data_IF_994904092305
#
_entry.id   IF_994904092305
#
_cell.length_a   1.000
_cell.length_b   1.000
_cell.length_c   1.000
_cell.angle_alpha   90.00
_cell.angle_beta   90.00
_cell.angle_gamma   90.00
#
_symmetry.space_group_name_H-M   'P 1'
#
loop_
_entity.id
_entity.type
_entity.pdbx_description
1 polymer ?
#
# COMPACT_ATOMS: atom_id res chain seq x y z
N UNK A 1 -6.16 -2.35 -32.61
CA UNK A 1 -4.70 -2.31 -32.41
C UNK A 1 -4.36 -1.90 -30.72
N UNK A 2 -3.58 -2.75 -30.09
CA UNK A 2 -2.97 -2.25 -28.79
C UNK A 2 -2.51 -0.95 -28.77
N UNK A 3 -3.35 0.17 -28.06
CA UNK A 3 -2.94 1.22 -27.96
C UNK A 3 -1.19 1.47 -27.99
N UNK A 4 -0.38 2.33 -28.56
CA UNK A 4 1.13 2.56 -28.50
C UNK A 4 1.48 3.02 -26.54
N UNK A 5 0.60 3.55 -25.64
CA UNK A 5 0.67 3.82 -24.58
C UNK A 5 0.89 2.43 -23.81
N UNK A 6 -0.07 1.50 -23.94
CA UNK A 6 -0.13 0.07 -22.96
C UNK A 6 1.43 -0.79 -23.62
N UNK A 7 1.79 -0.53 -25.06
CA UNK A 7 2.80 -1.21 -25.40
C UNK A 7 4.04 -0.62 -24.66
N UNK A 8 3.66 0.69 -24.48
CA UNK A 8 5.39 1.31 -24.07
C UNK A 8 5.21 0.97 -22.52
N UNK A 9 4.32 1.10 -21.90
CA UNK A 9 4.38 0.55 -20.46
C UNK A 9 4.38 -1.10 -20.12
N UNK A 10 4.11 -1.81 -20.84
CA UNK A 10 4.93 -2.90 -21.07
C UNK A 10 6.23 -2.75 -21.05
N UNK A 11 6.98 -2.67 -22.24
CA UNK A 11 7.98 -2.72 -22.48
C UNK A 11 8.78 -1.74 -20.77
N UNK A 12 8.35 -0.80 -20.38
CA UNK A 12 9.11 -0.77 -18.98
C UNK A 12 8.93 -1.54 -18.11
N UNK A 13 7.65 -2.13 -17.82
CA UNK A 13 7.48 -3.02 -16.59
C UNK A 13 8.44 -4.40 -17.18
N UNK A 14 8.78 -4.75 -18.25
CA UNK A 14 9.72 -5.70 -18.35
C UNK A 14 11.37 -5.32 -18.58
N UNK A 15 11.72 -3.71 -18.88
CA UNK A 15 12.62 -3.17 -18.34
C UNK A 15 12.89 -3.25 -16.88
N UNK A 16 12.05 -2.66 -16.27
CA UNK A 16 12.36 -3.24 -15.01
C UNK A 16 12.32 -4.11 -13.95
N UNK A 17 11.73 -4.92 -14.60
CA UNK A 17 11.60 -6.66 -14.35
C UNK A 17 12.83 -7.28 -14.12
N UNK A 18 14.08 -7.07 -15.26
CA UNK A 18 14.56 -7.09 -15.62
C UNK A 18 16.35 -6.77 -15.04
N UNK A 19 15.94 -5.35 -15.01
CA UNK A 19 16.83 -4.85 -14.11
C UNK A 19 16.72 -5.05 -12.90
N UNK A 20 15.70 -5.10 -12.24
CA UNK A 20 15.88 -5.75 -10.86
C UNK A 20 16.33 -6.93 -10.10
N UNK A 21 16.19 -8.07 -11.53
CA UNK A 21 16.83 -9.30 -11.61
C UNK A 21 18.17 -8.72 -11.36
N UNK A 22 19.00 -8.35 -12.18
CA UNK A 22 20.70 -8.24 -12.39
C UNK A 22 20.90 -7.73 -10.79
N UNK A 23 20.31 -6.50 -10.60
CA UNK A 23 20.21 -6.15 -9.24
C UNK A 23 20.62 -6.83 -8.13
N UNK A 24 19.35 -7.82 -7.91
CA UNK A 24 19.40 -9.31 -6.86
C UNK A 24 20.45 -9.93 -7.22
N UNK A 25 20.87 -10.76 -8.35
CA UNK A 25 22.05 -11.23 -8.80
C UNK A 25 23.43 -10.92 -8.24
N UNK A 26 23.55 -9.75 -8.08
CA UNK A 26 24.73 -8.99 -8.24
C UNK A 26 24.91 -8.73 -6.56
N UNK A 27 23.99 -8.06 -6.31
CA UNK A 27 23.92 -8.30 -4.56
C UNK A 27 23.81 -9.96 -3.68
N UNK A 28 23.10 -10.51 -4.12
CA UNK A 28 23.49 -12.16 -3.63
C UNK A 28 24.85 -12.74 -4.08
N UNK A 29 25.39 -12.17 -5.63
CA UNK A 29 27.19 -12.77 -5.35
C UNK A 29 27.85 -12.23 -4.15
N UNK A 30 27.74 -10.85 -3.49
CA UNK A 30 28.66 -10.34 -2.78
C UNK A 30 28.25 -10.55 -1.56
N UNK A 31 27.02 -11.05 -0.92
CA UNK A 31 26.82 -11.61 -0.14
C UNK A 31 27.16 -13.35 -0.05
N UNK A 32 27.20 -13.87 -0.61
CA UNK A 32 27.75 -15.00 -1.29
C UNK A 32 29.54 -14.66 -0.88
N UNK A 33 29.99 -14.27 -1.53
CA UNK A 33 31.65 -13.82 -1.35
C UNK A 33 32.01 -13.56 0.11
N UNK A 34 31.32 -12.77 1.10
CA UNK A 34 31.20 -12.94 2.44
C UNK A 34 31.00 -13.83 3.48
N UNK A 35 30.12 -14.69 2.90
CA UNK A 35 30.20 -16.01 3.34
C UNK A 35 30.91 -16.84 3.53
N UNK A 36 32.03 -16.62 2.10
CA UNK A 36 32.90 -17.39 1.81
C UNK A 36 34.08 -17.08 2.78
N UNK A 37 34.60 -15.32 2.82
CA UNK A 37 35.15 -14.95 3.64
C UNK A 37 35.09 -15.34 4.99
N UNK A 38 33.93 -15.59 5.62
CA UNK A 38 33.39 -15.37 7.16
C UNK A 38 33.78 -17.22 7.69
N UNK A 39 33.92 -17.66 6.36
CA UNK A 39 34.59 -19.24 6.67
C UNK A 39 36.16 -19.61 6.86
N UNK A 40 37.27 -18.88 6.53
CA UNK A 40 38.43 -18.56 6.72
C UNK A 40 39.39 -17.89 7.32
N UNK A 41 37.90 -16.86 8.26
CA UNK A 41 38.38 -15.50 9.15
C UNK A 41 38.78 -15.85 10.31
N UNK A 42 39.18 -14.79 10.93
CA UNK A 42 39.55 -14.77 12.33
C UNK A 42 37.66 -14.26 13.14
N UNK A 43 37.79 -14.96 14.13
CA UNK A 43 36.23 -14.74 14.52
C UNK A 43 35.87 -13.33 14.16
N UNK A 44 36.64 -12.56 14.85
CA UNK A 44 36.22 -10.89 14.36
C UNK A 44 35.74 -10.88 13.06
N UNK A 45 36.83 -11.13 12.05
CA UNK A 45 36.52 -11.15 10.76
C UNK A 45 35.18 -11.90 10.34
N UNK A 46 35.18 -13.09 10.74
CA UNK A 46 33.63 -14.37 10.67
C UNK A 46 32.36 -13.14 11.18
N UNK A 47 32.55 -12.83 12.52
CA UNK A 47 31.24 -11.85 12.42
C UNK A 47 30.68 -10.74 12.05
N UNK A 48 32.13 -9.74 11.39
CA UNK A 48 31.62 -9.08 10.36
C UNK A 48 30.70 -9.64 8.65
N UNK A 49 31.56 -10.24 8.27
CA UNK A 49 31.70 -10.96 7.06
C UNK A 49 30.21 -11.50 7.02
N UNK A 50 29.89 -12.61 7.84
CA UNK A 50 28.55 -12.63 8.71
C UNK A 50 27.30 -11.13 8.95
N UNK A 51 27.63 -10.18 8.77
CA UNK A 51 26.70 -9.15 9.14
C UNK A 51 26.76 -8.07 7.48
N UNK A 52 27.59 -8.66 6.94
CA UNK A 52 28.05 -8.10 5.44
C UNK A 52 27.32 -8.84 4.51
N UNK A 53 27.06 -10.35 4.43
CA UNK A 53 26.59 -11.28 4.49
C UNK A 53 24.84 -11.24 4.28
N UNK A 54 24.46 -11.10 5.43
CA UNK A 54 22.96 -10.66 5.87
C UNK A 54 22.62 -9.46 5.58
N UNK A 55 23.33 -8.40 5.28
CA UNK A 55 22.92 -7.21 4.68
C UNK A 55 22.59 -7.06 2.90
N UNK A 56 23.69 -7.54 2.27
CA UNK A 56 23.69 -8.49 0.75
C UNK A 56 22.62 -8.97 0.57
N UNK A 57 22.19 -10.11 1.58
CA UNK A 57 21.07 -11.19 1.35
C UNK A 57 19.66 -10.30 1.55
N UNK A 58 19.53 -9.12 2.17
CA UNK A 58 18.31 -8.24 2.46
C UNK A 58 17.90 -7.25 1.14
N UNK A 59 19.29 -7.13 0.77
CA UNK A 59 19.25 -6.53 -0.23
C UNK A 59 19.01 -6.81 -2.15
N UNK A 60 19.25 -8.17 -1.53
CA UNK A 60 18.97 -8.66 -2.80
C UNK A 60 17.25 -9.62 -2.74
N UNK A 61 16.96 -9.96 -1.78
CA UNK A 61 15.79 -9.99 -1.73
C UNK A 61 14.53 -8.82 -1.87
N UNK A 62 14.72 -7.74 -1.38
CA UNK A 62 14.23 -6.63 -1.84
C UNK A 62 14.31 -7.05 -3.47
N UNK A 63 15.14 -6.82 -4.50
CA UNK A 63 15.15 -6.50 -5.61
C UNK A 63 14.76 -7.50 -6.19
N UNK A 64 14.40 -8.89 -6.02
CA UNK A 64 13.82 -10.28 -6.45
C UNK A 64 12.14 -9.79 -6.16
N UNK A 65 11.93 -9.16 -4.95
CA UNK A 65 10.43 -9.01 -4.95
C UNK A 65 9.83 -8.19 -6.06
N UNK A 66 10.89 -6.70 -5.75
CA UNK A 66 10.64 -5.70 -7.06
C UNK A 66 10.75 -6.65 -8.52
N UNK A 67 11.22 -6.99 -8.69
CA UNK A 67 11.50 -7.95 -10.11
C UNK A 67 10.22 -8.44 -10.65
N UNK A 68 9.46 -9.62 -9.15
CA UNK A 68 8.29 -9.98 -9.34
C UNK A 68 7.13 -9.14 -9.54
N UNK A 69 7.38 -8.11 -8.87
CA UNK A 69 6.08 -7.38 -9.00
C UNK A 69 6.15 -7.06 -10.15
N UNK A 70 7.20 -6.40 -10.64
CA UNK A 70 6.95 -5.93 -12.24
C UNK A 70 6.74 -7.04 -13.53
N UNK A 71 7.42 -7.82 -12.99
CA UNK A 71 6.96 -9.42 -13.71
C UNK A 71 5.82 -9.66 -13.94
N UNK A 72 5.07 -9.63 -12.74
CA UNK A 72 3.78 -10.05 -12.70
C UNK A 72 2.65 -8.83 -13.08
N UNK A 73 3.44 -7.76 -13.40
CA UNK A 73 2.46 -6.53 -13.90
C UNK A 73 2.36 -6.43 -15.10
N UNK A 74 3.56 -7.00 -15.47
CA UNK A 74 3.78 -6.78 -16.92
C UNK A 74 2.71 -8.52 -17.66
N UNK A 75 2.80 -9.03 -16.87
CA UNK A 75 2.40 -10.46 -17.22
C UNK A 75 0.23 -9.96 -17.45
N UNK A 76 0.28 -9.18 -16.27
CA UNK A 76 -1.34 -8.52 -16.86
C UNK A 76 -1.65 -7.74 -17.12
N UNK A 77 -0.60 -6.67 -17.89
CA UNK A 77 -0.76 -6.18 -19.39
C UNK A 77 -1.05 -6.88 -20.08
N UNK A 78 -0.30 -7.92 -20.38
CA UNK A 78 -0.17 -8.54 -21.79
C UNK A 78 -1.84 -9.44 -21.83
N UNK A 79 -2.71 -9.88 -20.94
CA UNK A 79 -3.59 -10.23 -20.97
C UNK A 79 -4.76 -9.37 -20.71
N UNK A 80 -4.33 -8.27 -20.48
CA UNK A 80 -5.43 -7.24 -20.43
C UNK A 80 -5.33 -6.17 -22.33
N UNK A 81 -4.43 -6.90 -22.57
CA UNK A 81 -4.33 -6.05 -24.50
C UNK A 81 -5.63 -6.94 -25.07
N UNK A 82 -5.94 -8.17 -24.68
CA UNK A 82 -6.75 -8.39 -24.80
C UNK A 82 -8.44 -8.66 -24.59
N UNK A 83 -8.53 -8.23 -23.38
CA UNK A 83 -10.04 -7.45 -23.06
C UNK A 83 -10.22 -6.03 -22.64
N UNK A 84 -11.39 -5.81 -22.76
CA UNK A 84 -11.74 -4.20 -22.96
C UNK A 84 -12.33 -3.54 -21.64
N UNK A 85 -11.97 -3.95 -20.22
CA UNK A 85 -12.17 -3.37 -18.64
C UNK A 85 -10.55 -2.55 -18.61
N UNK A 86 -11.19 -1.16 -18.66
CA UNK A 86 -10.18 -0.31 -18.29
C UNK A 86 -10.26 -0.26 -16.36
N UNK A 87 -8.79 -1.10 -16.12
CA UNK A 87 -8.56 -0.73 -14.98
C UNK A 87 -7.16 -0.01 -15.12
N UNK A 88 -7.06 1.32 -13.89
CA UNK A 88 -5.78 2.06 -14.01
C UNK A 88 -4.55 1.38 -13.83
N UNK A 89 -3.29 1.90 -14.52
CA UNK A 89 -2.18 0.86 -14.63
C UNK A 89 -1.48 0.76 -12.81
N UNK A 90 -2.15 1.83 -11.96
CA UNK A 90 -1.93 1.59 -10.58
C UNK A 90 -2.74 0.53 -9.79
N UNK A 91 -3.93 0.31 -10.10
CA UNK A 91 -4.92 -0.83 -10.00
C UNK A 91 -4.43 -2.35 -10.50
N UNK A 92 -3.99 -2.47 -11.67
CA UNK A 92 -3.25 -3.68 -12.00
C UNK A 92 -2.10 -3.67 -11.20
N UNK A 93 -1.16 -2.63 -11.41
CA UNK A 93 0.10 -2.88 -10.29
C UNK A 93 -0.22 -3.49 -9.05
N UNK A 94 -1.27 -2.80 -8.77
CA UNK A 94 -1.35 -3.81 -7.15
C UNK A 94 -2.11 -5.13 -7.61
N UNK A 95 -2.92 -5.06 -8.29
CA UNK A 95 -3.77 -6.60 -8.77
C UNK A 95 -2.41 -7.31 -8.88
N UNK A 96 -0.49 -7.28 -8.84
CA UNK A 96 0.16 -7.61 -9.41
C UNK A 96 1.23 -7.85 -8.02
N UNK A 97 1.12 -7.04 -7.26
CA UNK A 97 1.58 -6.41 -5.90
C UNK A 97 0.86 -7.82 -5.07
N UNK A 98 -0.79 -7.93 -5.06
CA UNK A 98 -1.83 -9.25 -4.22
C UNK A 98 -1.13 -10.74 -5.06
N UNK A 99 -0.84 -10.59 -6.08
CA UNK A 99 -0.43 -11.67 -6.74
C UNK A 99 1.00 -12.41 -6.09
N UNK A 100 1.78 -11.53 -6.33
CA UNK A 100 3.09 -11.75 -5.64
C UNK A 100 2.99 -12.23 -3.59
N UNK A 101 2.08 -11.49 -3.49
CA UNK A 101 1.93 -11.84 -2.29
C UNK A 101 0.52 -13.16 -1.68
N UNK A 102 0.27 -13.40 -2.84
CA UNK A 102 -0.48 -14.62 -3.13
C UNK A 102 -1.75 -14.75 -2.37
N UNK A 103 -2.20 -13.13 -2.20
CA UNK A 103 -2.97 -12.79 -1.22
C UNK A 103 -4.57 -12.68 -2.43
N UNK A 104 -5.94 -12.49 -1.51
CA UNK A 104 -7.23 -12.28 -2.36
C UNK A 104 -6.90 -10.66 -2.13
N UNK A 105 -6.15 -9.81 -1.92
CA UNK A 105 -6.00 -8.39 -2.35
C UNK A 105 -5.02 -7.72 -1.58
N UNK A 106 -4.53 -6.56 -2.03
CA UNK A 106 -3.48 -5.85 -1.26
C UNK A 106 -3.67 -4.13 -1.59
N UNK A 107 -3.69 -3.50 -0.71
CA UNK A 107 -3.41 -1.83 -0.72
C UNK A 107 -2.09 -1.32 -0.09
N UNK A 108 -1.75 0.09 -0.81
CA UNK A 108 -0.89 0.95 -0.54
C UNK A 108 -1.34 1.91 -0.28
N UNK A 109 -1.27 2.43 1.47
CA UNK A 109 -1.47 3.57 1.91
C UNK A 109 -0.68 4.46 2.36
N UNK A 110 -0.55 5.81 1.55
CA UNK A 110 0.50 6.85 2.30
C UNK A 110 0.01 8.03 3.48
N UNK A 111 0.37 7.96 4.38
CA UNK A 111 0.11 8.85 5.74
C UNK A 111 1.28 10.28 5.65
N UNK A 112 0.63 10.97 5.50
CA UNK A 112 1.37 12.28 6.25
C UNK A 112 1.60 12.33 7.72
N UNK A 113 1.91 13.84 8.44
CA UNK A 113 2.83 13.23 9.74
C UNK A 113 1.97 13.69 10.85
N UNK A 114 0.55 13.94 10.55
CA UNK A 114 -0.66 13.65 10.96
C UNK A 114 -1.48 12.19 10.95
N UNK A 115 -0.97 11.36 10.38
CA UNK A 115 -1.50 10.42 9.95
C UNK A 115 -2.78 10.39 9.11
N UNK A 116 -2.97 11.69 8.22
CA UNK A 116 -3.96 11.69 7.23
C UNK A 116 -3.07 11.37 6.21
N UNK A 117 -4.36 10.28 5.80
CA UNK A 117 -4.61 9.60 4.33
C UNK A 117 -3.86 9.98 3.21
N UNK A 118 -3.09 10.34 2.79
CA UNK A 118 -2.43 10.98 1.42
C UNK A 118 -3.11 10.51 -0.15
N UNK A 119 -2.51 9.40 0.10
CA UNK A 119 -3.12 8.59 -1.32
C UNK A 119 -3.12 6.92 -0.55
N UNK A 120 -3.92 5.82 -1.55
CA UNK A 120 -4.51 4.44 -1.18
C UNK A 120 -4.84 4.34 -2.93
N UNK A 121 -3.74 3.23 -2.88
CA UNK A 121 -3.76 2.49 -4.35
C UNK A 121 -3.91 1.13 -3.78
N UNK A 122 -5.05 0.49 -4.64
CA UNK A 122 -5.31 -0.91 -4.30
C UNK A 122 -5.88 -1.67 -5.72
N UNK A 123 -5.92 -2.90 -5.48
CA UNK A 123 -5.95 -4.07 -5.73
C UNK A 123 -7.12 -4.50 -6.54
N UNK A 124 -8.59 -4.34 -6.03
CA UNK A 124 -9.39 -4.31 -6.64
C UNK A 124 -10.56 -3.49 -5.71
N UNK A 125 -12.21 -3.77 -6.08
CA UNK A 125 -12.68 -2.75 -5.30
C UNK A 125 -13.48 -3.48 -3.88
N UNK A 126 -13.11 -4.89 -3.82
CA UNK A 126 -13.18 -5.51 -2.62
C UNK A 126 -11.93 -4.61 -1.49
N UNK A 127 -11.00 -4.83 -1.42
CA UNK A 127 -9.60 -4.67 -0.97
C UNK A 127 -10.10 -2.60 -0.66
N UNK A 128 -10.54 -2.02 -1.85
CA UNK A 128 -11.11 -0.74 -1.70
C UNK A 128 -11.67 -0.43 -0.87
N UNK A 129 -13.28 -1.50 -0.49
CA UNK A 129 -14.13 -1.00 0.27
C UNK A 129 -13.91 -0.96 2.00
N UNK A 130 -13.00 -2.11 2.00
CA UNK A 130 -12.23 -2.48 3.39
C UNK A 130 -11.21 -1.51 3.41
N UNK A 131 -10.59 -0.84 2.74
CA UNK A 131 -9.91 1.16 3.07
C UNK A 131 -10.58 2.03 3.25
N UNK A 132 -11.63 2.08 2.04
CA UNK A 132 -12.86 3.30 2.94
C UNK A 132 -13.38 2.67 4.18
N UNK A 133 -13.92 1.90 4.55
CA UNK A 133 -14.57 1.31 5.62
C UNK A 133 -13.20 1.99 6.81
N UNK A 134 -11.89 1.64 6.68
CA UNK A 134 -11.46 1.72 7.61
C UNK A 134 -10.89 3.68 7.59
N UNK A 135 -10.64 4.38 6.82
CA UNK A 135 -10.74 5.12 6.83
C UNK A 135 -12.10 5.92 7.34
N UNK A 136 -13.44 5.52 7.05
CA UNK A 136 -14.44 6.02 7.71
C UNK A 136 -14.24 5.89 9.12
N UNK A 137 -14.44 4.67 9.69
CA UNK A 137 -14.66 4.38 11.05
C UNK A 137 -13.50 4.91 11.47
N UNK A 138 -12.28 5.25 10.91
CA UNK A 138 -11.05 6.31 11.90
C UNK A 138 -10.31 4.73 12.84
N UNK A 139 -10.71 3.52 12.26
CA UNK A 139 -9.99 2.83 12.85
C UNK A 139 -9.99 1.49 12.33
N UNK A 140 -8.44 0.90 12.65
CA UNK A 140 -8.34 -0.43 11.90
C UNK A 140 -6.64 -0.89 11.95
N UNK A 141 -6.73 -1.93 11.38
CA UNK A 141 -5.23 -2.19 11.40
C UNK A 141 -4.33 -1.70 10.29
N UNK A 142 -4.71 -1.30 9.74
CA UNK A 142 -3.54 0.13 8.35
C UNK A 142 -2.82 1.16 8.99
N UNK A 143 -4.19 1.63 9.78
CA UNK A 143 -3.84 3.09 10.55
C UNK A 143 -3.18 2.79 11.91
N UNK A 144 -3.65 1.70 12.99
CA UNK A 144 -2.54 0.94 13.69
C UNK A 144 -0.95 0.75 13.33
N UNK A 145 -1.03 0.21 12.28
CA UNK A 145 0.14 0.22 11.68
C UNK A 145 0.97 1.26 11.55
N UNK A 146 0.40 2.57 10.67
CA UNK A 146 0.71 3.23 9.97
C UNK A 146 0.97 4.19 11.63
N UNK A 147 0.51 4.05 12.59
CA UNK A 147 0.53 5.22 13.93
C UNK A 147 1.58 4.44 14.69
N UNK A 148 1.99 3.18 15.23
CA UNK A 148 2.48 2.50 15.97
C UNK A 148 3.97 2.37 15.40
N UNK A 149 4.06 2.33 13.60
CA UNK A 149 4.95 1.90 13.07
C UNK A 149 5.60 0.44 13.15
N UNK A 150 4.69 -0.47 13.54
CA UNK A 150 5.01 -1.90 13.57
C UNK A 150 4.08 -2.84 13.08
N UNK A 151 4.15 -4.33 12.54
CA UNK A 151 3.27 -4.99 11.70
C UNK A 151 2.51 -5.51 12.72
N UNK A 152 1.01 -5.51 11.86
CA UNK A 152 -0.41 -5.90 12.30
C UNK A 152 -0.93 -6.74 11.80
N UNK A 153 -1.17 -8.23 12.59
CA UNK A 153 -1.67 -9.23 11.66
C UNK A 153 -2.87 -9.27 12.59
N UNK A 154 -4.31 -10.10 12.00
CA UNK A 154 -5.37 -9.70 12.56
C UNK A 154 -6.38 -10.85 11.86
N UNK A 155 -6.52 -12.03 12.22
CA UNK A 155 -8.10 -13.18 12.33
C UNK A 155 -9.20 -11.98 12.24
N UNK A 156 -10.40 -12.67 11.22
CA UNK A 156 -11.84 -12.00 11.87
C UNK A 156 -12.23 -11.78 13.38
N UNK A 157 -11.55 -13.12 14.04
CA UNK A 157 -12.21 -12.69 15.28
C UNK A 157 -11.55 -11.01 16.19
N UNK A 158 -10.03 -11.05 16.37
CA UNK A 158 -9.53 -10.40 16.70
C UNK A 158 -10.14 -8.68 15.55
N UNK A 159 -9.92 -8.52 14.78
CA UNK A 159 -10.72 -7.86 13.68
C UNK A 159 -11.77 -7.25 14.40
N UNK A 160 -13.05 -8.07 14.92
CA UNK A 160 -14.13 -7.87 15.57
C UNK A 160 -14.10 -7.22 16.92
N UNK A 161 -13.10 -7.55 18.12
CA UNK A 161 -12.34 -6.79 19.28
C UNK A 161 -11.67 -5.88 19.10
N UNK A 162 -10.78 -5.62 18.26
CA UNK A 162 -9.75 -4.56 18.54
C UNK A 162 -9.76 -3.34 17.85
N UNK A 163 -10.75 -3.40 16.76
CA UNK A 163 -11.31 -2.51 15.78
C UNK A 163 -13.29 -2.70 15.51
N UNK A 164 -13.84 -2.71 17.03
CA UNK A 164 -15.46 -3.68 16.17
C UNK A 164 -16.36 -2.46 15.20
N UNK A 165 -15.91 -0.84 15.03
CA UNK A 165 -16.43 -0.35 14.43
C UNK A 165 -16.55 -0.98 12.86
N UNK A 166 -15.20 -1.43 12.59
CA UNK A 166 -14.34 -1.85 11.41
C UNK A 166 -13.97 -3.39 11.07
N UNK A 167 -14.25 -3.89 11.91
CA UNK A 167 -14.35 -5.61 12.18
C UNK A 167 -15.38 -6.62 11.82
N UNK A 168 -16.62 -6.00 12.02
CA UNK A 168 -18.00 -6.60 11.96
C UNK A 168 -18.27 -5.85 9.93
N UNK A 169 -17.72 -5.03 10.08
CA UNK A 169 -17.90 -4.68 8.27
C UNK A 169 -16.90 -5.52 7.41
N UNK A 170 -16.25 -5.28 8.07
CA UNK A 170 -14.94 -6.03 7.26
C UNK A 170 -15.14 -7.64 6.67
N UNK A 171 -15.21 -8.51 8.23
CA UNK A 171 -15.73 -9.20 8.06
C UNK A 171 -16.66 -9.38 7.25
N UNK A 172 -18.23 -8.28 7.20
CA UNK A 172 -18.97 -8.59 6.04
C UNK A 172 -18.96 -8.62 4.85
N UNK A 173 -17.66 -7.78 4.40
CA UNK A 173 -17.14 -7.95 3.41
C UNK A 173 -16.41 -9.44 2.63
N UNK A 174 -15.96 -10.19 3.66
CA UNK A 174 -15.57 -11.23 3.44
C UNK A 174 -13.98 -11.52 3.92
N UNK A 175 -13.76 -10.47 4.68
CA UNK A 175 -12.54 -10.50 5.00
C UNK A 175 -11.87 -11.53 5.92
N UNK A 176 -11.45 -12.47 6.21
CA UNK A 176 -10.95 -13.48 7.28
C UNK A 176 -9.35 -12.95 7.70
N UNK A 177 -8.49 -12.40 6.98
CA UNK A 177 -7.44 -12.49 7.71
C UNK A 177 -7.11 -10.87 7.19
N UNK A 178 -6.33 -10.18 7.81
CA UNK A 178 -5.76 -8.71 6.96
C UNK A 178 -4.08 -8.59 7.79
N UNK A 179 -3.32 -8.41 6.83
CA UNK A 179 -1.69 -8.16 7.90
C UNK A 179 -1.58 -6.42 6.94
N UNK A 180 -1.59 -5.58 7.92
CA UNK A 180 -0.98 -4.21 7.52
C UNK A 180 0.49 -4.11 7.96
N UNK A 181 1.27 -3.85 6.99
CA UNK A 181 2.98 -4.03 7.23
C UNK A 181 3.60 -2.43 7.16
N UNK A 182 3.92 -1.91 8.04
CA UNK A 182 4.25 -0.46 8.09
C UNK A 182 5.37 -0.01 6.95
N UNK A 183 5.75 0.48 6.16
CA UNK A 183 6.68 1.26 5.24
C UNK A 183 7.03 2.64 5.69
N UNK A 184 8.41 2.89 6.28
CA UNK A 184 9.02 4.03 6.47
C UNK A 184 9.26 4.90 5.66
N UNK A 185 9.11 6.01 5.32
CA UNK A 185 9.26 6.77 4.58
C UNK A 185 10.28 7.91 5.08
N UNK A 186 11.69 8.19 4.40
CA UNK A 186 12.35 9.88 4.96
C UNK A 186 11.43 10.90 4.66
N UNK A 187 11.80 11.45 5.86
CA UNK A 187 11.14 12.85 6.00
C UNK A 187 9.83 12.81 6.62
N UNK A 188 9.32 11.91 7.53
CA UNK A 188 8.08 11.72 8.36
C UNK A 188 6.69 11.61 7.79
N UNK A 189 7.10 10.94 6.46
CA UNK A 189 5.75 10.18 5.98
C UNK A 189 5.97 9.16 6.31
N UNK A 190 4.50 8.16 6.30
CA UNK A 190 4.42 6.87 7.16
C UNK A 190 3.45 6.56 5.70
N UNK A 191 4.15 4.93 5.54
CA UNK A 191 3.04 4.32 4.26
C UNK A 191 2.67 2.77 5.32
N UNK A 192 1.86 2.24 4.61
CA UNK A 192 1.25 0.72 4.98
C UNK A 192 1.05 0.11 3.77
N UNK A 193 1.63 -1.22 3.56
CA UNK A 193 0.92 -2.34 2.99
C UNK A 193 0.25 -2.63 3.80
N UNK A 194 -1.25 -3.08 3.43
CA UNK A 194 -2.27 -4.00 3.44
C UNK A 194 -2.57 -5.06 2.65
N UNK A 195 -2.50 -6.19 2.94
CA UNK A 195 -2.74 -7.23 2.55
C UNK A 195 -4.22 -8.49 3.25
N UNK A 196 -4.75 -8.57 2.14
CA UNK A 196 -6.39 -9.08 2.56
C UNK A 196 -6.00 -10.69 2.51
N UNK A 197 -6.24 -11.50 3.59
CA UNK A 197 -6.40 -13.06 3.04
C UNK A 197 -4.89 -13.86 2.71
N UNK A 198 -4.23 -13.12 2.80
CA UNK A 198 -3.02 -13.76 2.67
C UNK A 198 -2.96 -15.54 3.31
N UNK A 199 -2.54 -16.10 2.42
CA UNK A 199 -2.44 -18.05 2.42
C UNK A 199 -1.77 -18.00 3.87
N UNK A 200 -2.18 -19.02 4.44
CA UNK A 200 -1.93 -19.78 5.67
C UNK A 200 -1.02 -21.25 5.36
N UNK A 201 0.12 -21.52 5.06
CA UNK A 201 0.98 -22.41 4.72
C UNK A 201 1.62 -22.89 6.35
N UNK A 202 1.59 -23.99 6.65
CA UNK A 202 2.01 -25.19 7.58
C UNK A 202 1.26 -23.93 9.01
N UNK A 203 0.00 -23.66 9.11
CA UNK A 203 -0.36 -22.97 10.17
C UNK A 203 -0.16 -21.05 10.47
N UNK A 204 0.65 -20.86 10.16
CA UNK A 204 1.34 -19.54 9.89
C UNK A 204 1.00 -19.03 8.44
N UNK A 205 0.82 -17.35 8.59
CA UNK A 205 1.10 -16.21 7.18
C UNK A 205 2.44 -16.14 7.43
N UNK A 206 3.39 -16.12 6.18
CA UNK A 206 4.86 -15.69 5.86
C UNK A 206 5.17 -14.10 6.20
N UNK A 207 4.71 -13.63 7.32
CA UNK A 207 5.15 -12.22 7.83
C UNK A 207 6.51 -11.93 7.37
N UNK A 208 7.44 -12.68 7.16
CA UNK A 208 8.56 -12.00 6.81
C UNK A 208 8.87 -11.45 5.51
N UNK A 209 7.74 -12.79 4.24
CA UNK A 209 7.99 -12.24 3.15
C UNK A 209 6.96 -11.41 2.92
N UNK A 210 5.78 -11.15 3.31
CA UNK A 210 5.02 -9.65 3.67
C UNK A 210 6.11 -8.33 4.16
N UNK A 211 6.68 -8.57 4.80
CA UNK A 211 7.83 -7.56 5.31
C UNK A 211 8.96 -7.02 3.91
N UNK A 212 9.58 -8.21 3.49
CA UNK A 212 10.23 -8.33 2.29
C UNK A 212 9.55 -7.20 1.09
N UNK A 213 8.26 -7.92 0.90
CA UNK A 213 7.47 -7.30 -0.31
C UNK A 213 7.25 -5.60 0.06
N UNK A 214 6.82 -5.43 1.30
CA UNK A 214 6.48 -4.00 1.69
C UNK A 214 8.17 -3.03 1.65
N UNK A 215 9.09 -3.52 1.89
CA UNK A 215 9.94 -2.88 1.94
C UNK A 215 10.64 -2.90 0.25
N UNK A 216 10.44 -3.63 -0.62
CA UNK A 216 10.50 -3.56 -2.25
C UNK A 216 9.54 -2.69 -2.51
N UNK A 217 8.62 -2.81 -2.43
CA UNK A 217 7.21 -2.12 -3.05
C UNK A 217 7.55 -0.66 -2.72
N UNK A 218 8.04 -0.29 -1.34
CA UNK A 218 8.59 1.34 -1.12
C UNK A 218 9.75 1.63 -2.01
N UNK A 219 10.62 0.90 -2.12
CA UNK A 219 11.90 1.05 -2.77
C UNK A 219 11.74 1.56 -4.47
N UNK A 220 10.35 1.03 -4.76
CA UNK A 220 9.85 1.22 -5.98
C UNK A 220 9.08 2.23 -6.34
N UNK A 221 8.45 3.00 -5.30
CA UNK A 221 7.55 4.24 -4.74
C UNK A 221 7.99 5.28 -4.77
N UNK A 222 9.25 4.94 -3.61
CA UNK A 222 10.10 6.04 -3.12
C UNK A 222 10.86 7.24 -4.16
N UNK A 223 11.52 6.63 -5.31
CA UNK A 223 11.78 7.54 -6.23
C UNK A 223 10.21 8.54 -6.79
N UNK A 224 9.21 7.57 -7.30
CA UNK A 224 8.59 8.88 -7.51
C UNK A 224 7.58 9.52 -6.86
N UNK A 225 7.26 9.46 -4.89
CA UNK A 225 7.45 10.05 -3.96
C UNK A 225 8.01 11.50 -4.09
N UNK A 226 9.91 10.90 -4.17
CA UNK A 226 10.45 12.09 -3.75
C UNK A 226 10.42 12.96 -5.23
N UNK A 227 10.27 12.55 -6.26
CA UNK A 227 9.98 13.91 -6.94
C UNK A 227 9.22 14.49 -7.08
N UNK A 228 7.75 13.89 -6.36
CA UNK A 228 6.63 14.74 -6.39
C UNK A 228 5.88 14.80 -4.83
N UNK A 229 7.30 14.78 -3.73
CA UNK A 229 6.73 15.10 -2.78
C UNK A 229 7.25 16.92 -2.88
N UNK A 230 7.75 17.32 -3.99
CA UNK A 230 7.56 19.06 -4.40
C UNK A 230 6.36 19.50 -4.99
N UNK A 231 5.60 18.29 -5.60
CA UNK A 231 4.12 19.00 -6.50
C UNK A 231 3.34 17.51 -6.20
N UNK A 232 2.64 17.29 -4.95
CA UNK A 232 1.36 16.10 -4.79
C UNK A 232 0.59 15.84 -5.91
N UNK A 233 0.56 16.61 -7.18
CA UNK A 233 -0.43 17.08 -7.85
C UNK A 233 -0.44 15.66 -8.96
N UNK A 234 0.65 15.18 -9.00
CA UNK A 234 1.09 13.69 -10.06
C UNK A 234 0.70 13.00 -9.14
N UNK A 235 0.88 12.24 -7.83
CA UNK A 235 0.38 11.06 -7.13
C UNK A 235 -0.87 11.01 -6.71
N UNK A 236 -1.23 12.40 -6.57
CA UNK A 236 -2.69 12.32 -6.58
C UNK A 236 -3.40 12.34 -7.50
N UNK A 237 -3.31 11.76 -8.94
CA UNK A 237 -4.31 11.67 -9.74
C UNK A 237 -4.77 10.48 -9.74
N UNK A 238 -4.71 9.36 -9.04
CA UNK A 238 -5.48 8.70 -8.41
C UNK A 238 -6.59 9.57 -6.95
N UNK A 239 -7.57 10.30 -8.10
CA UNK A 239 -8.70 11.10 -8.21
C UNK A 239 -9.48 11.23 -7.02
N UNK A 240 -9.24 10.56 -5.92
CA UNK A 240 -10.27 10.08 -4.64
C UNK A 240 -9.95 10.68 -3.66
N UNK A 241 -8.53 10.75 -3.15
CA UNK A 241 -8.51 11.38 -1.68
C UNK A 241 -8.96 12.87 -2.02
N UNK A 242 -7.97 13.11 -2.78
CA UNK A 242 -8.04 15.01 -3.72
C UNK A 242 -9.57 15.18 -3.53
N UNK A 243 -10.83 14.54 -3.39
CA UNK A 243 -12.20 15.03 -3.13
C UNK A 243 -12.55 15.01 -1.85
N UNK A 244 -11.78 13.99 -0.99
CA UNK A 244 -12.30 13.90 0.29
C UNK A 244 -11.20 15.16 1.13
N UNK A 245 -10.27 15.68 0.95
CA UNK A 245 -9.52 16.77 1.30
C UNK A 245 -10.14 17.84 1.19
N UNK A 246 -10.19 18.23 -0.33
CA UNK A 246 -11.32 19.51 -0.91
C UNK A 246 -12.60 19.54 -0.02
N UNK A 247 -13.50 18.42 0.34
CA UNK A 247 -14.63 18.46 1.16
C UNK A 247 -14.44 19.24 2.34
N UNK A 248 -13.16 18.29 2.74
CA UNK A 248 -13.01 18.57 4.30
C UNK A 248 -12.36 19.78 4.43
N UNK A 249 -12.22 20.72 3.13
CA UNK A 249 -11.92 21.84 3.85
C UNK A 249 -13.14 22.35 3.63
N UNK A 250 -14.02 22.54 2.85
CA UNK A 250 -15.53 23.22 2.54
C UNK A 250 -15.40 23.23 3.25
N UNK A 251 -15.97 22.05 4.05
CA UNK A 251 -16.78 21.74 5.32
C UNK A 251 -15.88 22.39 6.83
N UNK A 252 -14.79 22.72 7.04
CA UNK A 252 -13.94 23.43 7.99
C UNK A 252 -14.59 24.99 7.43
N UNK A 253 -14.17 25.61 6.37
CA UNK A 253 -14.62 26.94 6.13
C UNK A 253 -16.16 27.27 6.31
N UNK A 254 -17.13 26.10 6.14
CA UNK A 254 -18.69 25.93 6.00
C UNK A 254 -18.98 26.39 7.92
N UNK A 255 -18.38 25.61 8.69
CA UNK A 255 -18.37 25.37 10.08
C UNK A 255 -17.40 26.27 11.00
N UNK A 256 -16.48 26.62 10.25
CA UNK A 256 -15.40 27.55 11.46
C UNK A 256 -14.51 26.45 12.24
N UNK A 257 -14.27 24.97 11.91
CA UNK A 257 -13.79 24.16 12.71
C UNK A 257 -12.44 23.91 12.15
N UNK A 258 -11.43 23.16 12.98
CA UNK A 258 -10.47 22.51 12.03
C UNK A 258 -10.90 21.83 11.46
N UNK A 259 -9.61 21.24 10.71
CA UNK A 259 -10.00 19.96 9.66
C UNK A 259 -10.06 18.90 10.05
N UNK A 260 -9.37 18.59 11.67
CA UNK A 260 -9.96 17.21 12.16
C UNK A 260 -11.20 16.87 12.26
N UNK A 261 -11.81 17.87 12.65
CA UNK A 261 -13.22 17.97 13.13
C UNK A 261 -13.81 17.63 11.98
N UNK A 262 -13.67 18.98 10.92
CA UNK A 262 -14.12 18.94 9.26
C UNK A 262 -14.44 16.92 8.96
N UNK A 263 -12.67 16.39 8.99
CA UNK A 263 -12.84 14.87 8.48
C UNK A 263 -13.45 14.10 9.23
N UNK A 264 -13.52 14.69 10.42
CA UNK A 264 -14.55 13.43 11.81
C UNK A 264 -16.45 13.75 11.19
N UNK A 265 -16.74 14.50 11.23
CA UNK A 265 -17.85 15.16 10.27
C UNK A 265 -18.87 14.60 9.15
N UNK A 266 -17.40 14.88 8.26
CA UNK A 266 -17.65 14.28 7.12
C UNK A 266 -17.89 12.05 6.74
N UNK A 267 -17.09 11.88 7.53
CA UNK A 267 -17.15 10.62 8.11
C UNK A 267 -18.29 10.19 8.90
N UNK A 268 -18.32 10.94 9.72
CA UNK A 268 -19.54 10.46 10.92
C UNK A 268 -20.83 10.59 9.90
N UNK A 269 -20.82 11.35 9.00
CA UNK A 269 -22.10 11.73 8.17
C UNK A 269 -21.91 10.47 7.14
N UNK A 270 -20.88 10.27 6.68
CA UNK A 270 -21.17 9.27 5.45
C UNK A 270 -21.16 7.86 6.04
N UNK A 271 -20.81 7.59 7.15
CA UNK A 271 -20.74 6.28 8.49
C UNK A 271 -22.60 5.87 8.58
N UNK A 272 -22.69 6.84 9.41
CA UNK A 272 -24.76 7.38 9.78
C UNK A 272 -25.60 6.93 8.46
N UNK A 273 -25.07 7.31 7.21
CA UNK A 273 -26.11 7.26 6.24
C UNK A 273 -25.89 6.35 5.47
N UNK A 274 -24.87 5.52 5.38
CA UNK A 274 -24.38 4.53 4.51
C UNK A 274 -23.94 4.87 3.15
N UNK A 275 -23.65 5.81 2.94
CA UNK A 275 -23.30 6.64 1.64
C UNK A 275 -21.61 6.19 1.07
N UNK A 276 -21.39 6.34 -0.13
CA UNK A 276 -19.92 6.30 0.04
C UNK A 276 -19.18 7.90 -0.16
N UNK A 277 -18.54 7.44 1.22
CA UNK A 277 -17.46 8.87 1.22
C UNK A 277 -17.02 9.68 0.06
N UNK A 278 -16.79 9.18 -0.93
CA UNK A 278 -16.42 10.01 -2.22
C UNK A 278 -17.23 10.38 -2.70
N UNK A 279 -19.00 9.98 -3.02
CA UNK A 279 -19.75 9.79 -3.43
C UNK A 279 -20.25 11.65 -2.77
N UNK A 280 -19.81 11.46 -1.01
CA UNK A 280 -20.41 12.54 -0.41
C UNK A 280 -19.55 13.56 -0.60
N UNK A 281 -18.07 13.42 -0.89
CA UNK A 281 -17.18 14.65 -1.09
C UNK A 281 -17.41 15.12 -1.91
N UNK A 282 -17.99 14.44 -3.49
CA UNK A 282 -18.14 15.16 -4.55
C UNK A 282 -19.63 15.88 -4.29
N UNK A 283 -20.40 15.71 -3.79
CA UNK A 283 -21.16 16.25 -3.09
C UNK A 283 -21.06 17.61 -2.39
N UNK A 284 -20.49 17.29 -1.53
CA UNK A 284 -19.85 18.85 -0.74
C UNK A 284 -19.00 20.05 -1.91
N UNK A 285 -18.36 18.93 -2.51
CA UNK A 285 -17.26 19.98 -3.27
C UNK A 285 -17.80 20.61 -4.00
N UNK A 286 -19.24 19.90 -5.19
CA UNK A 286 -20.16 20.34 -5.82
C UNK A 286 -21.59 21.11 -5.32
N UNK A 287 -21.13 21.16 -4.19
CA UNK A 287 -22.21 22.65 -3.14
C UNK A 287 -23.41 21.66 -3.40
N UNK A 288 -23.63 20.27 -3.48
CA UNK A 288 -25.07 20.15 -3.65
C UNK A 288 -25.37 19.58 -2.19
N UNK A 289 -24.44 19.34 -0.96
CA UNK A 289 -24.33 19.15 0.31
C UNK A 289 -23.64 19.91 0.64
N UNK A 290 -24.51 20.35 2.15
CA UNK A 290 -23.84 21.31 3.01
C UNK A 290 -23.88 20.60 4.38
N UNK A 291 -23.06 21.19 5.27
CA UNK A 291 -22.93 21.13 6.97
C UNK A 291 -23.21 21.98 7.45
N UNK A 292 -23.98 22.01 8.35
CA UNK A 292 -24.54 23.32 9.02
C UNK A 292 -24.02 23.23 10.74
N UNK A 293 -24.28 23.92 11.39
CA UNK A 293 -23.81 23.95 12.94
C UNK A 293 -25.45 23.38 13.20
N UNK A 294 -25.36 22.39 14.36
CA UNK A 294 -26.64 22.10 15.23
C UNK A 294 -27.35 23.25 15.94
#
# INVERSE_FOLDING_TARGET
MPDDSSQALLRQALGRASLERARARRAAGIGERHERQADVGSAAQRTLHLRMAGTHRKVAARHDAAAAMHSAFAARLVAMLGDSAPLSPTALFMTAVAGVAKARGAALTLFGTAFEELLCAVSDERTKAVQDLEFVCGEGPTLTSAVEGRMVAATDAELDTDWPAFGSAATGLGVHRLVAVPVVLPGSASGTLTVLDPPVVGGATDLPGLRELADALFHLVLPDVRREMGDWSQLVDAGRRSLVNQATGVIAEQLGCGLEDASALLRARAYASGESLDELAGAVVGRRTRFERP
#
